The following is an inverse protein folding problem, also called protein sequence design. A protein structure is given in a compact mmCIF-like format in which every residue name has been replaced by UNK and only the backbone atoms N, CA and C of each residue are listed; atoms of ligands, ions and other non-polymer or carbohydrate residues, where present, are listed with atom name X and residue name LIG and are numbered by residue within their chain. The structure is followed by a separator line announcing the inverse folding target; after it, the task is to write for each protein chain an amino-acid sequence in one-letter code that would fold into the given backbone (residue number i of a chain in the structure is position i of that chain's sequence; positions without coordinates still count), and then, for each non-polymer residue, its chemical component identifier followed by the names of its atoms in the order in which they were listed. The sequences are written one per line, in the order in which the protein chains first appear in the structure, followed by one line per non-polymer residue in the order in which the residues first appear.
data_IF_773601083798
#
_entry.id   IF_773601083798
#
_cell.length_a   1.000
_cell.length_b   1.000
_cell.length_c   1.000
_cell.angle_alpha   90.00
_cell.angle_beta   90.00
_cell.angle_gamma   90.00
#
_symmetry.space_group_name_H-M   'P 1'
#
loop_
_entity.id
_entity.type
_entity.pdbx_description
1 polymer ?
#
# COMPACT_ATOMS: atom_id res chain seq x y z
N UNK A 1 2.91 -4.13 0.08
CA UNK A 1 1.63 -5.49 -0.09
C UNK A 1 2.11 -6.61 -0.56
N UNK A 2 2.53 -7.90 0.86
CA UNK A 2 2.83 -8.78 0.17
C UNK A 2 1.97 -10.11 0.67
N UNK A 3 2.15 -11.73 -0.26
CA UNK A 3 1.63 -12.33 -0.20
C UNK A 3 2.49 -13.10 -0.02
N UNK A 4 2.27 -14.74 0.95
CA UNK A 4 3.13 -15.61 1.46
C UNK A 4 4.05 -16.27 0.21
N UNK A 5 3.49 -15.73 -1.04
CA UNK A 5 4.40 -16.64 -2.58
C UNK A 5 5.25 -15.90 -3.17
N UNK A 6 5.44 -14.35 -3.09
CA UNK A 6 6.82 -13.94 -4.02
C UNK A 6 8.26 -14.46 -3.81
N UNK A 7 8.58 -14.65 -4.80
CA UNK A 7 10.16 -15.01 -4.45
C UNK A 7 10.71 -13.69 -3.86
N UNK A 8 11.88 -14.18 -2.56
CA UNK A 8 12.64 -13.28 -1.71
C UNK A 8 11.67 -12.55 -0.45
N UNK A 9 10.49 -13.03 -0.22
CA UNK A 9 9.73 -12.15 0.52
C UNK A 9 10.37 -11.77 2.08
N UNK A 10 11.34 -12.58 1.95
CA UNK A 10 12.04 -12.35 3.68
C UNK A 10 12.79 -11.21 3.30
N UNK A 11 13.38 -10.33 2.45
CA UNK A 11 14.55 -9.46 1.70
C UNK A 11 13.42 -8.49 1.07
N UNK A 12 12.57 -8.80 0.66
CA UNK A 12 11.44 -7.60 -0.29
C UNK A 12 10.12 -7.73 -0.65
N UNK A 13 9.74 -6.65 -0.48
CA UNK A 13 8.19 -6.85 -1.23
C UNK A 13 8.31 -5.41 -2.08
N UNK A 14 7.02 -5.95 -2.61
CA UNK A 14 5.96 -4.20 -3.77
C UNK A 14 4.91 -3.68 -2.38
N UNK A 15 5.61 -2.25 -2.89
CA UNK A 15 4.70 -1.27 -2.15
C UNK A 15 4.17 0.00 -3.25
N UNK A 16 3.13 0.39 -2.60
CA UNK A 16 2.10 1.45 -3.09
C UNK A 16 2.62 2.04 -2.71
N UNK A 17 2.88 3.74 -3.08
CA UNK A 17 3.01 4.98 -2.94
C UNK A 17 2.03 5.54 -1.96
N UNK A 18 2.30 6.09 -1.03
CA UNK A 18 1.77 6.89 -0.24
C UNK A 18 1.63 8.46 -0.25
N UNK A 19 1.33 9.43 -0.23
CA UNK A 19 1.44 10.91 -0.35
C UNK A 19 0.15 11.27 -0.41
N UNK A 20 0.96 12.81 0.74
CA UNK A 20 -0.61 14.10 1.04
C UNK A 20 -1.30 14.45 -0.17
N UNK A 21 -0.74 14.22 -1.54
CA UNK A 21 -1.43 14.66 -2.48
C UNK A 21 -2.80 14.10 -3.42
N UNK A 22 -3.68 14.46 -3.17
CA UNK A 22 -5.12 14.00 -4.06
C UNK A 22 -4.77 13.95 -5.07
N UNK A 23 -5.41 13.10 -5.52
CA UNK A 23 -5.64 12.49 -7.13
C UNK A 23 -7.14 11.57 -7.15
N UNK A 24 -7.91 12.25 -8.33
CA UNK A 24 -9.03 11.13 -8.59
C UNK A 24 -8.80 9.76 -8.50
N UNK A 25 -7.79 8.78 -9.50
CA UNK A 25 -7.64 7.75 -8.53
C UNK A 25 -7.11 7.13 -7.43
N UNK A 26 -6.66 7.90 -6.72
CA UNK A 26 -6.27 7.86 -5.33
C UNK A 26 -6.81 7.30 -4.15
N UNK A 27 -6.51 6.02 -3.23
CA UNK A 27 -7.06 5.63 -2.62
C UNK A 27 -7.19 6.18 -0.97
N UNK A 28 -8.21 7.31 -0.67
CA UNK A 28 -7.99 7.91 0.42
C UNK A 28 -7.53 6.91 1.74
N UNK A 29 -6.95 7.27 2.72
CA UNK A 29 -6.71 6.81 4.20
C UNK A 29 -7.31 7.51 5.43
N UNK A 30 -8.30 7.09 5.74
CA UNK A 30 -8.90 7.33 6.86
C UNK A 30 -8.20 6.63 8.38
N UNK A 31 -8.94 7.60 9.30
CA UNK A 31 -8.39 6.47 10.66
C UNK A 31 -8.49 5.24 10.87
N UNK A 32 -10.24 5.05 10.38
CA UNK A 32 -10.50 3.73 10.61
C UNK A 32 -9.71 2.63 9.96
N UNK A 33 -9.28 3.08 8.75
CA UNK A 33 -8.64 2.12 7.71
C UNK A 33 -7.22 1.41 8.82
N UNK A 34 -6.78 1.89 9.61
CA UNK A 34 -5.88 1.40 10.65
C UNK A 34 -6.02 0.45 11.78
N UNK A 35 -5.35 -0.45 12.02
CA UNK A 35 -5.81 -1.40 13.21
C UNK A 35 -4.70 -0.79 14.21
N UNK A 36 -3.80 -0.46 14.08
CA UNK A 36 -2.80 0.23 14.67
C UNK A 36 -1.62 1.84 14.04
N UNK A 37 -1.62 2.36 15.19
CA UNK A 37 -0.91 3.57 14.28
C UNK A 37 -1.67 4.14 13.50
N UNK A 38 -1.54 5.10 12.93
CA UNK A 38 -2.06 6.10 11.57
C UNK A 38 -0.49 6.87 10.86
N UNK A 39 -1.30 8.02 10.20
CA UNK A 39 -0.85 9.45 9.61
C UNK A 39 -1.14 10.27 10.02
N UNK A 40 -0.34 11.03 10.33
CA UNK A 40 -0.22 12.66 11.03
C UNK A 40 -0.80 13.46 10.07
N UNK A 41 -1.06 13.31 8.93
CA UNK A 41 -1.61 14.10 7.51
C UNK A 41 -3.01 13.42 6.61
N UNK A 42 -3.58 13.36 6.37
CA UNK A 42 -4.69 13.21 5.51
C UNK A 42 -3.53 12.72 4.00
N UNK A 43 -3.80 11.36 3.90
CA UNK A 43 -2.67 10.58 2.75
C UNK A 43 -4.01 9.76 2.09
N UNK A 44 -3.37 9.42 0.82
CA UNK A 44 -3.95 8.23 -0.32
C UNK A 44 -2.88 7.59 -0.68
N UNK A 45 -3.02 6.46 -1.37
CA UNK A 45 -2.75 5.86 -1.91
C UNK A 45 -2.60 5.64 -3.47
N UNK A 46 -1.38 5.81 -3.94
CA UNK A 46 -1.30 5.81 -5.87
C UNK A 46 -0.95 4.54 -5.96
N UNK A 47 -2.36 3.53 -6.41
CA UNK A 47 -1.94 2.41 -6.94
C UNK A 47 -1.56 1.93 -7.94
N UNK A 48 -1.23 2.82 -8.63
CA UNK A 48 -0.52 2.97 -10.06
C UNK A 48 0.98 3.23 -9.71
N UNK A 49 1.53 3.12 -8.51
CA UNK A 49 3.05 3.68 -8.26
C UNK A 49 3.54 2.69 -7.39
N UNK A 50 3.82 1.60 -8.00
CA UNK A 50 4.60 0.69 -7.72
C UNK A 50 5.97 0.48 -7.60
N UNK A 51 6.38 -0.11 -6.30
CA UNK A 51 7.88 -0.19 -6.12
C UNK A 51 8.73 -1.41 -5.25
N UNK A 52 9.55 -1.76 -5.78
CA UNK A 52 10.22 -3.02 -4.45
C UNK A 52 11.03 -2.31 -4.05
N UNK A 53 11.03 -2.60 -2.52
CA UNK A 53 11.52 -2.01 -1.77
C UNK A 53 12.25 -3.66 -0.64
N UNK A 54 13.37 -3.03 -0.17
CA UNK A 54 13.88 -3.96 0.56
C UNK A 54 13.41 -3.85 2.43
N UNK A 55 13.31 -4.78 2.66
CA UNK A 55 13.33 -5.19 4.16
C UNK A 55 14.62 -4.41 4.91
N UNK A 56 15.87 -4.30 4.22
CA UNK A 56 16.64 -4.08 5.17
C UNK A 56 16.57 -2.03 4.98
N UNK A 57 15.69 -1.75 3.74
CA UNK A 57 16.07 -0.17 4.05
C UNK A 57 14.27 0.45 4.57
N UNK A 58 13.57 -0.43 5.03
CA UNK A 58 12.72 -0.41 5.81
C UNK A 58 12.81 0.23 7.31
N UNK A 59 13.17 1.73 7.47
CA UNK A 59 13.22 2.00 9.02
C UNK A 59 12.35 2.24 10.13
N UNK A 60 10.67 2.69 10.02
CA UNK A 60 9.79 2.37 10.59
C UNK A 60 8.59 2.10 10.21
N UNK A 61 7.60 1.97 11.02
CA UNK A 61 6.32 1.36 10.38
C UNK A 61 5.34 2.42 11.27
N UNK A 62 4.61 3.27 10.76
CA UNK A 62 3.72 4.48 11.17
C UNK A 62 2.09 4.07 11.41
N UNK A 63 1.83 2.64 10.51
CA UNK A 63 1.03 2.10 11.38
C UNK A 63 0.48 0.92 10.17
N UNK A 64 -0.53 0.13 10.67
CA UNK A 64 -0.95 -1.08 10.15
C UNK A 64 -2.21 -0.96 9.70
N UNK A 65 -2.85 -1.11 8.38
CA UNK A 65 -3.91 -1.27 7.67
C UNK A 65 -5.10 -2.44 8.04
N UNK A 66 -6.03 -2.06 7.79
CA UNK A 66 -7.15 -3.32 8.10
C UNK A 66 -7.30 -4.42 7.02
N UNK A 67 -7.43 -5.11 7.00
CA UNK A 67 -7.44 -6.25 5.60
C UNK A 67 -8.47 -5.54 4.32
N UNK A 68 -9.08 -5.13 4.82
CA UNK A 68 -10.18 -4.65 3.52
C UNK A 68 -9.32 -3.41 2.87
N UNK A 69 -8.47 -2.60 3.62
CA UNK A 69 -8.05 -1.63 2.60
C UNK A 69 -7.33 -2.48 2.20
N UNK A 70 -6.02 -3.33 3.02
CA UNK A 70 -4.95 -4.24 1.50
C UNK A 70 -5.68 -4.42 0.46
N UNK A 71 -6.36 -4.96 0.37
CA UNK A 71 -7.30 -5.65 -0.40
C UNK A 71 -8.00 -5.29 -1.49
N UNK A 72 -8.29 -3.79 -1.39
CA UNK A 72 -8.79 -2.72 -1.85
C UNK A 72 -7.74 -2.02 -2.68
N UNK A 73 -6.79 -2.18 -1.91
CA UNK A 73 -5.21 -1.22 -2.93
C UNK A 73 -4.30 -2.64 -3.89
N UNK A 74 -4.54 -3.87 -3.20
CA UNK A 74 -4.15 -5.03 -4.12
C UNK A 74 -5.17 -5.16 -5.26
N UNK A 75 -6.11 -5.06 -5.06
CA UNK A 75 -7.13 -4.68 -6.69
C UNK A 75 -7.24 -4.13 -7.55
N UNK A 76 -6.98 -2.60 -7.18
CA UNK A 76 -6.87 -1.35 -7.74
C UNK A 76 -5.17 -1.57 -8.60
N UNK A 77 -4.53 -1.99 -7.67
CA UNK A 77 -2.81 -2.03 -8.25
C UNK A 77 -2.97 -3.30 -9.53
N UNK A 78 -3.99 -4.23 -9.45
CA UNK A 78 -4.30 -5.07 -10.68
C UNK A 78 -4.95 -4.54 -11.62
N UNK A 79 -5.43 -4.03 -11.27
CA UNK A 79 -6.70 -3.13 -12.48
C UNK A 79 -5.80 -2.10 -13.00
N UNK A 80 -4.90 -1.53 -12.70
CA UNK A 80 -4.00 -0.71 -13.11
C UNK A 80 -2.67 -1.74 -13.70
N UNK A 81 -2.39 -2.85 -13.76
CA UNK A 81 -1.67 -3.79 -14.48
C UNK A 81 -2.25 -4.52 -15.75
N UNK A 82 -3.66 -4.00 -15.86
CA UNK A 82 -4.22 -4.80 -16.86
C UNK A 82 -4.87 -6.36 -16.45
N UNK A 83 -4.92 -6.58 -15.05
CA UNK A 83 -4.94 -8.05 -14.86
C UNK A 83 -6.51 -8.41 -14.09
N UNK A 84 -7.56 -7.30 -13.99
CA UNK A 84 -8.42 -7.28 -13.72
C UNK A 84 -9.45 -6.54 -14.65
N UNK A 85 -9.29 -6.64 -16.12
CA UNK A 85 -10.24 -5.90 -16.59
C UNK A 85 -11.49 -6.57 -16.91
#
# INVERSE_FOLDING_TARGET
MSTDTPPFRDEEAVYAVVTTTRRSAAIPLADTDFTSGGLPRESYVNPWVLVTIKHADIHEIEGQLVADTVEQIAREAATHLGELD
#
